data_IF_706658864644
#
_entry.id   IF_706658864644
#
_cell.length_a   1.000
_cell.length_b   1.000
_cell.length_c   1.000
_cell.angle_alpha   90.00
_cell.angle_beta   90.00
_cell.angle_gamma   90.00
#
_symmetry.space_group_name_H-M   'P 1'
#
loop_
_entity.id
_entity.type
_entity.pdbx_description
1 polymer ?
#
# COMPACT_ATOMS: atom_id res chain seq x y z
N UNK A 1 20.70 -11.78 -8.53
CA UNK A 1 18.89 -11.50 -9.15
C UNK A 1 18.79 -13.10 -9.71
N UNK A 2 17.29 -13.37 -9.46
CA UNK A 2 16.52 -14.53 -8.56
C UNK A 2 16.14 -14.81 -10.77
N UNK A 3 16.47 -16.15 -11.28
CA UNK A 3 16.09 -16.45 -12.50
C UNK A 3 14.70 -16.86 -12.77
N UNK A 4 14.40 -16.54 -14.04
CA UNK A 4 12.69 -16.48 -14.43
C UNK A 4 12.46 -17.99 -14.03
N UNK A 5 13.25 -18.77 -14.21
CA UNK A 5 12.82 -20.37 -13.94
C UNK A 5 12.03 -20.72 -12.06
N UNK A 6 12.98 -19.68 -11.44
CA UNK A 6 12.72 -19.88 -10.16
C UNK A 6 11.18 -19.66 -9.59
N UNK A 7 11.57 -18.62 -10.45
CA UNK A 7 9.46 -17.47 -10.15
C UNK A 7 9.01 -18.32 -10.54
N UNK A 8 8.77 -19.29 -11.77
CA UNK A 8 7.71 -19.38 -12.08
C UNK A 8 7.50 -21.13 -11.52
N UNK A 9 8.37 -21.51 -11.10
CA UNK A 9 8.76 -22.76 -9.70
C UNK A 9 7.73 -22.42 -8.73
N UNK A 10 8.20 -21.05 -8.03
CA UNK A 10 7.49 -20.62 -6.61
C UNK A 10 5.64 -20.56 -6.79
N UNK A 11 5.33 -19.89 -8.06
CA UNK A 11 3.96 -19.52 -8.37
C UNK A 11 3.67 -20.92 -8.32
N UNK A 12 4.03 -21.60 -9.12
CA UNK A 12 3.43 -23.21 -9.57
C UNK A 12 2.98 -24.17 -8.20
N UNK A 13 4.16 -23.96 -7.44
CA UNK A 13 4.14 -24.33 -6.29
C UNK A 13 3.05 -23.62 -5.56
N UNK A 14 3.08 -22.31 -5.32
CA UNK A 14 1.93 -22.05 -4.84
C UNK A 14 0.61 -21.69 -4.54
N UNK A 15 0.65 -22.06 -6.48
CA UNK A 15 -1.14 -22.41 -6.99
C UNK A 15 -1.38 -23.44 -7.22
N UNK A 16 -0.68 -24.46 -7.19
CA UNK A 16 -0.92 -25.81 -6.83
C UNK A 16 -1.07 -25.96 -8.68
N UNK A 17 -0.55 -25.83 -9.55
CA UNK A 17 -0.29 -25.58 -11.11
C UNK A 17 0.02 -25.41 -11.61
N UNK A 18 0.47 -26.78 -12.75
CA UNK A 18 1.66 -27.23 -14.08
C UNK A 18 2.35 -26.10 -14.07
N UNK A 19 3.57 -26.58 -14.06
CA UNK A 19 4.78 -25.42 -14.61
C UNK A 19 4.61 -24.96 -15.88
N UNK A 20 4.30 -25.80 -16.97
CA UNK A 20 4.00 -25.29 -18.34
C UNK A 20 2.79 -24.39 -18.49
N UNK A 21 1.56 -24.65 -17.61
CA UNK A 21 0.88 -23.60 -18.04
C UNK A 21 1.18 -22.13 -17.58
N UNK A 22 1.78 -22.52 -15.89
CA UNK A 22 2.09 -20.73 -15.52
C UNK A 22 3.13 -20.77 -15.97
N UNK A 23 4.24 -21.11 -16.74
CA UNK A 23 5.07 -20.66 -18.10
C UNK A 23 4.19 -19.72 -19.54
N UNK A 24 3.06 -20.79 -19.87
CA UNK A 24 3.08 -19.65 -20.47
C UNK A 24 1.67 -19.12 -20.11
N UNK A 25 1.21 -19.14 -19.57
CA UNK A 25 0.74 -17.69 -18.87
C UNK A 25 1.34 -16.18 -18.51
N UNK A 26 2.69 -16.58 -17.66
CA UNK A 26 3.65 -15.72 -17.59
C UNK A 26 4.31 -15.37 -18.99
N UNK A 27 4.16 -15.80 -19.80
CA UNK A 27 4.82 -15.65 -21.06
C UNK A 27 3.93 -14.54 -21.78
N UNK A 28 2.29 -15.00 -21.91
CA UNK A 28 1.31 -14.25 -22.20
C UNK A 28 0.98 -12.95 -21.88
N UNK A 29 0.92 -13.06 -20.41
CA UNK A 29 0.64 -11.58 -19.56
C UNK A 29 1.88 -10.74 -20.30
N UNK A 30 3.39 -11.15 -20.48
CA UNK A 30 4.57 -10.39 -20.90
C UNK A 30 4.53 -10.01 -22.40
N UNK A 31 3.39 -10.79 -23.36
CA UNK A 31 3.52 -10.36 -24.55
C UNK A 31 2.58 -9.36 -24.81
N UNK A 32 1.41 -9.56 -23.76
CA UNK A 32 0.61 -8.76 -24.10
C UNK A 32 0.50 -7.12 -23.60
N UNK A 33 1.53 -6.43 -23.97
CA UNK A 33 1.49 -5.13 -23.18
C UNK A 33 1.39 -4.84 -21.64
N UNK A 34 1.76 -6.05 -20.78
CA UNK A 34 1.45 -5.51 -19.15
C UNK A 34 2.56 -4.81 -18.81
N UNK A 35 3.50 -4.25 -18.87
CA UNK A 35 4.18 -3.30 -18.93
C UNK A 35 3.49 -2.08 -19.12
N UNK A 36 2.72 -1.45 -19.99
CA UNK A 36 1.79 -0.46 -20.31
C UNK A 36 0.67 -0.90 -19.01
N UNK A 37 -0.44 -1.72 -18.56
CA UNK A 37 -1.45 -1.93 -17.69
C UNK A 37 -1.06 -1.82 -16.48
N UNK A 38 0.43 -2.06 -16.33
CA UNK A 38 1.17 -2.25 -15.33
C UNK A 38 1.25 -1.06 -14.33
N UNK A 39 1.81 -0.14 -15.36
CA UNK A 39 2.43 1.21 -15.68
C UNK A 39 1.51 1.80 -15.14
N UNK A 40 -0.17 1.91 -16.01
CA UNK A 40 -0.99 2.33 -15.55
C UNK A 40 -2.16 2.15 -14.26
N UNK A 41 -1.71 1.13 -14.09
CA UNK A 41 -2.56 0.64 -12.30
C UNK A 41 -1.51 1.58 -11.28
N UNK A 42 -0.74 1.69 -11.80
CA UNK A 42 0.67 1.93 -10.84
C UNK A 42 0.30 3.51 -10.81
N UNK A 43 0.40 3.97 -11.64
CA UNK A 43 -0.37 5.60 -11.54
C UNK A 43 -1.44 5.73 -11.17
N UNK A 44 -2.60 4.93 -11.52
CA UNK A 44 -3.76 5.40 -10.59
C UNK A 44 -3.61 4.99 -9.45
N UNK A 45 -3.12 3.81 -8.65
CA UNK A 45 -2.93 3.93 -7.44
C UNK A 45 -2.24 4.42 -6.60
N UNK A 46 -0.93 5.35 -7.16
CA UNK A 46 -0.14 6.98 -6.68
C UNK A 46 -1.45 7.96 -6.56
N UNK A 47 -2.00 8.26 -7.66
CA UNK A 47 -3.02 9.30 -8.02
C UNK A 47 -4.35 8.75 -7.09
N UNK A 48 -4.76 7.93 -6.44
CA UNK A 48 -5.38 7.82 -5.30
C UNK A 48 -4.95 8.30 -4.35
N UNK A 49 -5.47 9.62 -4.21
CA UNK A 49 -5.32 10.49 -3.00
C UNK A 49 -5.72 9.95 -2.02
N UNK A 50 -5.30 8.75 -1.04
CA UNK A 50 -5.62 8.73 0.36
C UNK A 50 -6.65 9.88 0.90
N UNK A 51 -7.94 9.94 0.90
CA UNK A 51 -8.65 11.20 0.66
C UNK A 51 -8.66 10.94 2.08
N UNK A 52 -7.89 10.38 3.12
CA UNK A 52 -7.38 10.67 4.93
C UNK A 52 -7.86 12.09 5.17
N UNK A 53 -8.88 12.54 5.68
CA UNK A 53 -9.42 14.21 5.88
C UNK A 53 -8.03 14.12 6.73
N UNK A 54 -7.87 15.52 6.04
CA UNK A 54 -6.72 15.72 7.13
C UNK A 54 -7.82 16.24 8.70
N UNK A 55 -7.61 15.40 9.80
CA UNK A 55 -8.32 15.66 10.99
C UNK A 55 -6.64 16.78 11.00
N UNK A 56 -7.77 18.14 11.32
CA UNK A 56 -7.18 18.98 11.80
C UNK A 56 -7.81 19.01 13.60
N UNK A 57 -6.46 18.06 13.94
CA UNK A 57 -6.73 18.20 15.21
C UNK A 57 -7.21 19.38 15.84
N UNK A 58 -8.57 19.43 16.15
CA UNK A 58 -9.41 20.35 16.44
C UNK A 58 -9.12 20.86 18.17
N UNK A 59 -8.50 22.22 17.86
CA UNK A 59 -7.79 22.87 19.17
C UNK A 59 -8.08 22.25 19.92
N UNK A 60 -6.77 21.43 20.90
CA UNK A 60 -6.87 20.74 22.22
C UNK A 60 -7.04 22.13 22.47
N UNK A 61 -8.11 23.20 22.86
CA UNK A 61 -8.35 23.97 23.72
C UNK A 61 -8.33 23.96 25.30
N UNK A 62 -6.97 23.12 25.52
CA UNK A 62 -6.54 23.05 26.92
C UNK A 62 -7.03 24.60 27.44
N UNK A 63 -8.25 24.83 27.71
CA UNK A 63 -8.80 25.53 28.50
C UNK A 63 -8.61 25.33 30.10
N UNK A 64 -6.94 25.58 30.30
CA UNK A 64 -6.63 25.90 31.99
C UNK A 64 -7.67 26.05 32.44
N UNK A 65 -8.10 25.82 33.71
CA UNK A 65 -9.53 26.20 34.64
C UNK A 65 -8.58 27.64 34.96
N UNK A 66 -9.83 28.66 34.72
CA UNK A 66 -9.41 30.18 35.05
C UNK A 66 -9.31 30.57 36.65
N UNK A 67 -9.88 29.65 37.48
CA UNK A 67 -9.80 29.71 39.08
C UNK A 67 -8.68 28.76 39.67
N UNK A 68 -7.47 28.86 39.87
CA UNK A 68 -6.82 27.92 40.41
C UNK A 68 -7.24 28.98 41.62
N UNK A 69 -7.63 28.99 42.70
CA UNK A 69 -7.44 29.82 44.70
C UNK A 69 -5.87 29.54 44.69
N UNK A 70 -5.23 30.90 44.32
CA UNK A 70 -3.88 30.80 45.35
C UNK A 70 -4.31 30.61 46.48
N UNK A 71 -3.32 29.39 47.21
CA UNK A 71 -2.68 29.08 48.42
C UNK A 71 -2.73 30.51 49.11
N UNK A 72 -2.63 30.97 50.64
CA UNK A 72 -2.11 31.87 50.92
C UNK A 72 -0.28 31.00 51.14
N UNK A 73 0.55 31.58 51.30
CA UNK A 73 2.16 31.67 51.35
C UNK A 73 2.46 32.07 53.04
N UNK A 74 2.29 31.08 53.96
CA UNK A 74 2.85 31.10 55.41
C UNK A 74 4.02 31.66 55.27
#
# INVERSE_FOLDING_TARGET
METKEKIIERIAKSTGQYYGKVEADVNSVISTNASQTLKELSDEMRNIKISFPPYRRGGSNYTKPKNRKKKPKY
#
